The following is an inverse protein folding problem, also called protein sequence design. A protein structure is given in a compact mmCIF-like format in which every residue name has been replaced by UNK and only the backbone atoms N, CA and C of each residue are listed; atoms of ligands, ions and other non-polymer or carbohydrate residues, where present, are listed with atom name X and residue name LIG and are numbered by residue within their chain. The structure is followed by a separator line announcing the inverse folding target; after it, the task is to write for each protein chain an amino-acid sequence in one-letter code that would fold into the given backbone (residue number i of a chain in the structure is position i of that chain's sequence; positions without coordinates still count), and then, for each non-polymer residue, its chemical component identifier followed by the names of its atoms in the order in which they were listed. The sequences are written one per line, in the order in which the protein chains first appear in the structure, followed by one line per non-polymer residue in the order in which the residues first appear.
data_IF_499544090995
#
_entry.id   IF_499544090995
#
_cell.length_a   1.000
_cell.length_b   1.000
_cell.length_c   1.000
_cell.angle_alpha   90.00
_cell.angle_beta   90.00
_cell.angle_gamma   90.00
#
_symmetry.space_group_name_H-M   'P 1'
#
loop_
_entity.id
_entity.type
_entity.pdbx_description
1 polymer ?
#
# COMPACT_ATOMS: atom_id res chain seq x y z
N UNK A 1 -41.08 -16.17 -0.06
CA UNK A 1 -39.80 -15.98 -1.04
C UNK A 1 -39.36 -14.68 -1.21
N UNK A 2 -38.54 -14.50 -0.15
CA UNK A 2 -37.78 -12.82 -0.13
C UNK A 2 -36.93 -12.72 -1.41
N UNK A 3 -37.53 -12.37 -2.43
CA UNK A 3 -36.42 -11.85 -3.49
C UNK A 3 -35.60 -10.80 -2.92
N UNK A 4 -33.98 -10.63 -2.83
CA UNK A 4 -33.10 -9.64 -2.49
C UNK A 4 -32.99 -9.24 -3.65
N UNK A 5 -33.40 -7.88 -3.97
CA UNK A 5 -32.68 -7.04 -4.66
C UNK A 5 -31.54 -6.21 -4.43
N UNK A 6 -30.43 -6.47 -5.33
CA UNK A 6 -29.34 -5.78 -5.08
C UNK A 6 -29.52 -4.17 -5.56
N UNK A 7 -28.83 -3.14 -5.02
CA UNK A 7 -28.97 -1.77 -5.69
C UNK A 7 -27.66 -1.92 -6.21
N UNK A 8 -27.98 -1.64 -7.36
CA UNK A 8 -27.00 -0.49 -8.59
C UNK A 8 -26.92 0.40 -8.66
N UNK A 9 -25.96 1.45 -8.05
CA UNK A 9 -25.75 2.98 -8.29
C UNK A 9 -24.87 2.63 -9.60
N UNK A 10 -25.57 3.04 -10.74
CA UNK A 10 -24.09 3.83 -12.04
C UNK A 10 -24.24 5.03 -11.62
N UNK A 11 -23.18 5.69 -11.60
CA UNK A 11 -22.51 6.90 -11.99
C UNK A 11 -22.07 7.05 -13.17
N UNK A 12 -23.40 7.80 -13.88
CA UNK A 12 -22.53 8.32 -14.69
C UNK A 12 -22.48 9.73 -14.66
N UNK A 13 -21.43 10.45 -15.03
CA UNK A 13 -21.05 11.77 -15.37
C UNK A 13 -21.69 12.37 -16.15
N UNK A 14 -23.48 12.73 -16.42
CA UNK A 14 -24.10 13.58 -17.28
C UNK A 14 -25.33 12.58 -16.92
N UNK A 15 -26.67 13.90 -15.98
CA UNK A 15 -27.88 14.13 -15.82
C UNK A 15 -28.35 12.60 -15.34
N UNK A 16 -28.80 13.33 -14.24
CA UNK A 16 -29.96 12.96 -13.41
C UNK A 16 -29.67 11.26 -12.68
N UNK A 17 -29.49 10.94 -11.89
CA UNK A 17 -29.95 9.46 -11.38
C UNK A 17 -30.84 9.81 -10.22
N UNK A 18 -31.43 8.68 -10.87
CA UNK A 18 -32.80 7.98 -10.28
C UNK A 18 -32.02 6.93 -9.86
N UNK A 19 -32.85 6.80 -8.08
CA UNK A 19 -32.34 5.53 -7.79
C UNK A 19 -33.92 5.25 -7.24
N UNK A 20 -34.23 3.49 -8.32
CA UNK A 20 -35.45 2.80 -7.75
C UNK A 20 -35.10 1.96 -6.55
N UNK A 21 -35.65 1.97 -5.56
CA UNK A 21 -35.56 1.39 -4.05
C UNK A 21 -36.98 0.55 -4.21
N UNK A 22 -37.30 -0.93 -3.94
CA UNK A 22 -38.55 -1.50 -3.21
C UNK A 22 -38.38 -1.42 -2.17
N UNK A 23 -39.07 -0.83 -1.58
CA UNK A 23 -39.17 -0.44 0.11
C UNK A 23 -40.67 -1.13 -0.17
N UNK A 24 -41.12 -1.63 1.06
CA UNK A 24 -42.48 -2.52 1.14
C UNK A 24 -43.23 -1.41 1.52
N UNK A 25 -44.35 -1.42 1.14
CA UNK A 25 -45.53 -0.25 0.75
C UNK A 25 -45.91 0.46 1.72
N UNK A 26 -45.46 0.94 3.51
CA UNK A 26 -45.62 1.31 4.37
C UNK A 26 -44.88 2.52 4.36
N UNK A 27 -44.18 2.85 4.12
CA UNK A 27 -42.52 3.65 4.24
C UNK A 27 -42.71 4.75 3.16
N UNK A 28 -43.04 6.12 3.84
CA UNK A 28 -43.10 7.37 3.04
C UNK A 28 -41.97 7.62 1.81
N UNK A 29 -42.07 7.58 0.82
CA UNK A 29 -41.10 7.88 -0.17
C UNK A 29 -40.38 9.01 -0.15
N UNK A 30 -39.16 9.04 0.39
CA UNK A 30 -38.44 10.28 0.84
C UNK A 30 -37.79 10.35 -0.70
N UNK A 31 -38.06 11.54 -1.45
CA UNK A 31 -38.27 11.93 -2.86
C UNK A 31 -36.44 12.79 -2.58
N UNK A 32 -35.54 11.68 -3.38
CA UNK A 32 -33.93 12.30 -3.62
C UNK A 32 -33.90 13.10 -5.02
N UNK A 33 -33.99 14.02 -4.79
CA UNK A 33 -33.74 15.13 -5.57
C UNK A 33 -32.65 16.00 -5.79
N UNK A 34 -31.79 15.45 -4.97
CA UNK A 34 -30.53 16.53 -5.07
C UNK A 34 -28.89 15.44 -4.76
N UNK A 35 -28.04 15.57 -5.27
CA UNK A 35 -26.98 14.87 -4.68
C UNK A 35 -26.78 14.92 -3.41
N UNK A 36 -26.93 16.00 -2.63
CA UNK A 36 -26.72 16.41 -0.94
C UNK A 36 -27.56 15.56 -0.44
N UNK A 37 -28.96 15.16 -0.89
CA UNK A 37 -29.97 14.06 -0.46
C UNK A 37 -29.49 12.85 -0.80
N UNK A 38 -29.05 12.23 -1.72
CA UNK A 38 -28.47 10.72 -1.85
C UNK A 38 -27.79 10.92 -0.74
N UNK A 39 -26.47 12.07 -0.60
CA UNK A 39 -25.65 11.81 0.30
C UNK A 39 -25.65 11.87 2.05
N UNK A 40 -27.08 12.47 2.32
CA UNK A 40 -27.44 12.58 3.52
C UNK A 40 -28.00 11.64 3.67
N UNK A 41 -28.68 10.81 2.68
CA UNK A 41 -29.42 9.18 2.74
C UNK A 41 -28.28 8.21 3.22
N UNK A 42 -27.60 8.59 2.18
CA UNK A 42 -25.95 7.09 2.66
C UNK A 42 -25.27 7.46 4.44
N UNK A 43 -25.49 8.83 4.70
CA UNK A 43 -24.76 9.06 5.75
C UNK A 43 -26.16 8.83 7.06
N UNK A 44 -27.42 8.36 6.79
CA UNK A 44 -28.34 8.25 7.53
C UNK A 44 -28.26 6.42 7.69
N UNK A 45 -28.37 5.83 6.71
CA UNK A 45 -28.37 4.69 6.75
C UNK A 45 -27.09 4.14 7.63
N UNK A 46 -27.30 3.84 9.06
CA UNK A 46 -26.73 3.14 10.23
C UNK A 46 -26.90 1.63 9.44
N UNK A 47 -25.71 1.37 8.86
CA UNK A 47 -25.41 0.00 8.48
C UNK A 47 -25.55 -0.57 10.43
N UNK A 48 -26.47 -1.33 10.40
CA UNK A 48 -26.36 -2.15 11.49
C UNK A 48 -25.70 -3.58 11.21
N UNK A 49 -24.21 -2.76 11.09
CA UNK A 49 -23.66 -4.12 10.66
C UNK A 49 -23.27 -4.96 11.72
N UNK A 50 -23.98 -6.18 11.98
CA UNK A 50 -23.31 -6.50 13.59
C UNK A 50 -21.44 -6.37 13.76
N UNK A 51 -21.81 -6.13 15.43
CA UNK A 51 -19.72 -6.23 14.83
C UNK A 51 -19.34 -7.84 14.92
N UNK A 52 -18.28 -7.27 13.79
CA UNK A 52 -17.76 -8.35 13.42
C UNK A 52 -16.53 -8.63 14.70
N UNK A 53 -16.82 -9.52 15.43
CA UNK A 53 -15.56 -9.99 15.93
C UNK A 53 -15.11 -11.43 15.41
N UNK A 54 -13.91 -10.52 14.89
CA UNK A 54 -13.07 -11.79 14.80
C UNK A 54 -11.79 -12.12 15.70
N UNK A 55 -12.02 -13.93 15.93
CA UNK A 55 -10.54 -14.08 16.90
C UNK A 55 -9.34 -13.96 16.31
N UNK A 56 -9.19 -12.97 16.09
CA UNK A 56 -7.50 -13.37 15.83
C UNK A 56 -6.28 -13.11 16.53
N UNK A 57 -5.58 -14.06 16.73
CA UNK A 57 -4.12 -13.70 17.51
C UNK A 57 -3.54 -12.90 16.84
N UNK A 58 -3.36 -11.70 16.02
CA UNK A 58 -2.80 -10.76 15.96
C UNK A 58 -2.96 -9.91 17.02
N UNK A 59 -1.76 -8.77 17.14
CA UNK A 59 -1.81 -8.28 18.09
C UNK A 59 -2.46 -6.74 17.79
N UNK A 60 -2.29 -6.58 16.30
CA UNK A 60 -3.06 -5.52 15.94
C UNK A 60 -3.67 -5.74 14.06
N UNK A 61 -4.76 -5.32 13.84
CA UNK A 61 -5.46 -5.46 12.36
C UNK A 61 -6.00 -4.91 12.02
N UNK A 62 -6.05 -4.41 10.66
CA UNK A 62 -6.93 -3.54 10.06
C UNK A 62 -7.07 -4.53 9.00
N UNK A 63 -8.53 -4.09 8.84
CA UNK A 63 -9.00 -4.49 7.35
C UNK A 63 -9.57 -3.47 6.54
N UNK A 64 -9.00 -2.93 5.36
CA UNK A 64 -9.79 -2.00 4.66
C UNK A 64 -9.73 -2.15 3.32
N UNK A 65 -10.80 -1.45 2.93
CA UNK A 65 -11.36 -1.02 1.11
C UNK A 65 -10.34 -0.86 0.12
N UNK A 66 -10.17 -1.50 -0.54
CA UNK A 66 -8.84 -0.43 -1.22
C UNK A 66 -9.34 -0.25 -2.27
N UNK A 67 -10.51 0.25 -2.70
CA UNK A 67 -11.11 1.20 -3.80
C UNK A 67 -11.77 2.37 -2.87
N UNK A 68 -12.37 2.45 -1.61
CA UNK A 68 -12.42 3.94 -0.99
C UNK A 68 -11.60 4.05 0.21
N UNK A 69 -10.48 3.52 0.68
CA UNK A 69 -9.79 3.50 1.62
C UNK A 69 -10.69 3.48 2.99
N UNK A 70 -11.92 3.13 3.06
CA UNK A 70 -12.57 3.16 4.20
C UNK A 70 -12.00 1.39 5.67
N UNK A 71 -12.39 1.84 6.62
CA UNK A 71 -11.55 0.44 7.77
C UNK A 71 -12.88 -0.21 7.88
N UNK A 72 -12.90 -1.25 7.38
CA UNK A 72 -14.06 -2.31 8.02
C UNK A 72 -14.08 -3.17 8.64
N UNK A 73 -12.91 -3.16 9.70
CA UNK A 73 -12.35 -3.89 10.86
C UNK A 73 -11.02 -2.88 11.37
N UNK A 74 -10.91 -2.95 12.50
CA UNK A 74 -9.73 -2.82 13.20
C UNK A 74 -9.49 -3.33 14.37
N UNK A 75 -8.80 -3.75 14.87
CA UNK A 75 -8.09 -4.10 16.25
C UNK A 75 -6.94 -3.34 16.67
N UNK A 76 -6.45 -3.24 17.08
CA UNK A 76 -5.79 -1.96 18.00
C UNK A 76 -4.48 -1.10 16.80
N UNK A 77 -5.85 -1.07 16.35
CA UNK A 77 -5.08 -0.45 14.51
C UNK A 77 -4.65 0.76 14.44
N UNK A 78 -4.09 1.57 15.82
CA UNK A 78 -3.33 2.63 15.90
C UNK A 78 -2.21 2.38 16.97
N UNK A 79 -1.73 0.38 17.22
CA UNK A 79 -1.05 0.96 18.32
C UNK A 79 0.31 0.33 17.17
N UNK A 80 1.29 1.03 18.15
CA UNK A 80 2.61 1.19 17.10
C UNK A 80 3.32 0.16 17.48
N UNK A 81 4.20 -0.66 15.96
CA UNK A 81 4.94 -1.91 16.37
C UNK A 81 6.06 -1.30 15.09
N UNK A 82 7.21 -2.36 15.50
CA UNK A 82 8.35 -2.36 14.71
C UNK A 82 7.83 -2.98 12.87
N UNK A 83 7.99 -2.55 11.46
CA UNK A 83 7.71 -3.04 10.78
C UNK A 83 7.87 -3.97 10.21
N UNK A 84 9.08 -4.17 10.72
CA UNK A 84 10.47 -5.13 10.13
C UNK A 84 10.56 -5.11 8.38
N UNK A 85 10.36 -6.18 7.59
CA UNK A 85 10.30 -6.11 6.24
C UNK A 85 8.90 -5.38 5.39
N UNK A 86 8.08 -4.93 6.19
CA UNK A 86 6.66 -4.51 5.81
C UNK A 86 7.29 -3.14 5.35
N UNK A 87 8.16 -2.88 5.91
CA UNK A 87 8.91 -1.29 5.58
C UNK A 87 9.35 -0.90 3.76
N UNK A 88 9.35 -2.61 3.52
CA UNK A 88 9.79 -2.33 1.94
C UNK A 88 8.49 -2.12 1.10
N UNK A 89 7.43 -1.99 1.56
CA UNK A 89 6.09 -1.56 0.70
C UNK A 89 6.10 0.03 0.75
N UNK A 90 6.74 0.72 1.66
CA UNK A 90 7.47 2.40 1.27
C UNK A 90 8.29 2.30 0.49
N UNK A 91 9.35 1.80 0.52
CA UNK A 91 9.53 1.91 -0.58
C UNK A 91 10.08 1.42 -2.14
N UNK A 92 8.76 0.55 -2.46
CA UNK A 92 8.38 -0.08 -3.78
C UNK A 92 7.15 1.21 -3.96
N UNK A 93 6.49 1.73 -2.66
CA UNK A 93 5.72 2.81 -3.63
C UNK A 93 6.30 4.47 -4.02
N UNK A 94 7.27 4.27 -3.40
CA UNK A 94 8.62 5.33 -3.58
C UNK A 94 8.71 5.24 -5.44
N UNK A 95 9.20 3.93 -5.45
CA UNK A 95 10.03 3.25 -6.58
C UNK A 95 8.75 2.87 -7.76
N UNK A 96 7.57 3.01 -7.41
CA UNK A 96 6.63 2.94 -8.46
C UNK A 96 6.10 4.57 -8.99
N UNK A 97 6.07 5.27 -7.92
CA UNK A 97 5.62 6.67 -8.38
C UNK A 97 6.87 7.67 -8.85
N UNK A 98 8.27 6.72 -8.95
CA UNK A 98 9.52 7.73 -9.28
C UNK A 98 9.03 6.61 -10.57
N UNK A 99 9.07 5.68 -10.56
CA UNK A 99 8.73 5.04 -12.32
C UNK A 99 7.72 5.68 -13.62
N UNK A 100 6.52 6.14 -12.55
CA UNK A 100 5.43 6.21 -13.28
C UNK A 100 5.66 8.12 -13.41
N UNK A 101 6.26 9.04 -12.81
CA UNK A 101 6.91 10.35 -13.26
C UNK A 101 7.92 10.10 -14.66
N UNK A 102 8.44 8.79 -14.47
CA UNK A 102 9.57 9.07 -15.77
C UNK A 102 11.02 9.25 -15.17
N UNK A 103 11.17 9.44 -14.17
CA UNK A 103 12.48 10.00 -13.36
C UNK A 103 13.77 8.85 -14.25
N UNK A 104 13.31 7.27 -13.90
CA UNK A 104 13.99 6.35 -14.45
C UNK A 104 12.98 5.08 -14.93
N UNK A 105 13.62 4.42 -15.79
CA UNK A 105 13.33 3.03 -16.61
C UNK A 105 13.37 1.83 -15.87
N UNK A 106 12.51 0.98 -16.58
CA UNK A 106 13.04 -0.04 -15.95
C UNK A 106 14.36 -1.03 -16.49
N UNK A 107 14.67 -0.89 -17.42
CA UNK A 107 15.73 -1.09 -18.37
C UNK A 107 17.09 0.05 -17.64
N UNK A 108 17.27 0.64 -17.19
CA UNK A 108 18.01 1.80 -16.03
C UNK A 108 18.43 0.42 -15.70
N UNK A 109 20.48 1.23 -15.20
CA UNK A 109 21.27 0.49 -14.23
C UNK A 109 21.39 0.99 -13.09
N UNK A 110 21.28 0.26 -11.90
CA UNK A 110 21.61 0.06 -10.84
C UNK A 110 23.03 -0.21 -10.72
N UNK A 111 23.76 0.44 -9.91
CA UNK A 111 25.16 0.23 -9.41
C UNK A 111 25.21 -0.39 -7.95
N UNK A 112 25.79 -0.92 -7.38
CA UNK A 112 25.67 -1.64 -6.01
C UNK A 112 26.68 -0.69 -5.33
N UNK A 113 26.43 -0.35 -4.50
CA UNK A 113 27.62 0.92 -3.48
C UNK A 113 28.09 -0.55 -2.47
N UNK A 114 29.16 0.13 -1.56
CA UNK A 114 29.27 -0.93 -0.72
C UNK A 114 28.91 -1.10 0.80
N UNK A 115 27.61 0.21 0.45
CA UNK A 115 27.09 -0.07 1.94
C UNK A 115 25.75 -1.36 1.21
N UNK A 116 25.45 -0.79 0.11
CA UNK A 116 23.89 -2.32 -0.55
C UNK A 116 24.41 -3.15 -0.09
N UNK A 117 26.31 -3.93 -0.76
CA UNK A 117 26.65 -5.15 -0.79
C UNK A 117 27.19 -5.56 0.89
N UNK A 118 27.00 -4.59 1.72
CA UNK A 118 27.28 -5.16 3.12
C UNK A 118 26.15 -5.43 3.85
N UNK A 119 24.93 -5.12 3.35
CA UNK A 119 23.92 -5.56 3.85
C UNK A 119 23.77 -6.92 4.60
N UNK A 120 23.14 -7.20 5.74
CA UNK A 120 22.72 -8.40 5.84
C UNK A 120 21.00 -8.87 6.22
N UNK A 121 21.09 -9.75 6.57
CA UNK A 121 19.74 -10.93 6.69
C UNK A 121 18.86 -11.75 4.88
N UNK A 122 18.12 -11.07 4.38
CA UNK A 122 18.10 -11.38 3.11
C UNK A 122 18.33 -11.12 2.09
N UNK A 123 19.00 -11.46 1.60
CA UNK A 123 19.80 -10.52 0.25
C UNK A 123 19.99 -11.74 -1.14
N UNK A 124 20.55 -11.32 -2.15
CA UNK A 124 20.85 -11.78 -3.84
C UNK A 124 22.11 -11.46 -3.48
N UNK A 125 22.72 -11.15 -2.55
CA UNK A 125 24.11 -11.12 -2.49
C UNK A 125 25.01 -10.47 -4.00
N UNK A 126 24.11 -9.30 -3.46
CA UNK A 126 24.79 -8.06 -4.73
C UNK A 126 26.58 -8.12 -4.10
N UNK A 127 27.73 -7.75 -5.44
CA UNK A 127 28.64 -7.79 -5.43
C UNK A 127 29.20 -5.85 -5.63
N UNK A 128 30.25 -5.67 -4.94
CA UNK A 128 30.20 -4.06 -4.92
C UNK A 128 30.72 -3.84 -6.27
N UNK A 129 29.98 -2.80 -7.08
CA UNK A 129 30.11 -2.40 -8.30
C UNK A 129 29.46 -3.65 -9.34
N UNK A 130 28.88 -4.53 -8.82
CA UNK A 130 27.69 -5.16 -9.30
C UNK A 130 26.80 -4.41 -10.17
N UNK A 131 26.45 -4.44 -11.52
CA UNK A 131 25.46 -3.70 -12.63
C UNK A 131 24.15 -4.61 -12.39
N UNK A 132 22.94 -4.14 -12.01
CA UNK A 132 21.59 -4.97 -12.20
C UNK A 132 20.81 -4.01 -13.22
N UNK A 133 19.46 -4.17 -13.46
CA UNK A 133 18.38 -3.47 -13.99
C UNK A 133 17.66 -2.78 -13.19
N UNK A 134 17.04 -1.86 -12.86
CA UNK A 134 15.86 -1.73 -12.35
C UNK A 134 14.50 -2.78 -11.73
N UNK A 135 14.37 -3.05 -13.04
CA UNK A 135 13.29 -4.38 -12.98
C UNK A 135 13.77 -5.18 -12.10
N UNK A 136 15.07 -5.93 -12.16
CA UNK A 136 15.40 -6.90 -11.86
C UNK A 136 15.51 -6.90 -10.09
N UNK A 137 15.91 -5.66 -9.63
CA UNK A 137 16.28 -4.46 -8.32
C UNK A 137 15.01 -4.77 -7.80
N UNK A 138 13.84 -4.90 -8.30
CA UNK A 138 12.55 -4.69 -7.73
C UNK A 138 11.89 -6.15 -7.61
N UNK A 139 11.88 -6.87 -8.69
CA UNK A 139 12.23 -8.19 -8.43
C UNK A 139 12.88 -8.90 -6.83
N UNK A 140 13.78 -8.48 -6.92
CA UNK A 140 14.63 -8.50 -5.42
C UNK A 140 14.16 -7.97 -4.68
N UNK A 141 13.76 -7.14 -4.34
CA UNK A 141 13.04 -6.57 -3.43
C UNK A 141 11.36 -6.95 -3.06
N UNK A 142 10.73 -6.95 -4.09
CA UNK A 142 9.18 -7.86 -3.75
C UNK A 142 9.00 -9.27 -3.76
N UNK A 143 9.74 -9.72 -4.17
CA UNK A 143 9.93 -11.61 -4.31
C UNK A 143 10.64 -11.91 -3.01
N UNK A 144 11.91 -12.13 -2.76
CA UNK A 144 12.85 -12.59 -1.66
C UNK A 144 13.18 -11.64 -0.72
N UNK A 145 12.22 -10.53 -0.58
CA UNK A 145 12.85 -9.13 -0.08
C UNK A 145 13.97 -9.41 0.40
N UNK A 146 14.82 -8.61 -0.53
CA UNK A 146 16.38 -8.61 -0.44
C UNK A 146 16.33 -7.33 0.23
N UNK A 147 17.85 -7.40 1.00
CA UNK A 147 17.87 -5.83 1.92
C UNK A 147 18.59 -5.02 0.95
N UNK A 148 20.12 -5.61 0.34
CA UNK A 148 21.01 -5.27 -0.66
C UNK A 148 20.32 -4.80 -1.65
N UNK A 149 19.60 -5.26 -2.31
CA UNK A 149 18.75 -4.49 -3.73
C UNK A 149 17.60 -3.38 -2.71
N UNK A 150 17.32 -3.49 -2.05
CA UNK A 150 16.90 -2.70 -1.25
C UNK A 150 17.31 -1.35 -0.87
N UNK A 151 18.59 -0.58 -0.42
CA UNK A 151 19.40 -0.40 -0.34
C UNK A 151 19.74 0.51 -1.65
N UNK A 152 20.34 -0.38 -2.58
CA UNK A 152 20.59 -0.53 -3.88
C UNK A 152 20.16 0.86 -4.68
N UNK A 153 18.90 0.17 -4.73
CA UNK A 153 17.83 1.07 -5.40
C UNK A 153 17.13 2.34 -4.18
N UNK A 154 17.38 2.12 -3.31
CA UNK A 154 17.28 3.73 -2.30
C UNK A 154 18.30 4.64 -2.65
N UNK A 155 19.81 4.41 -2.61
CA UNK A 155 20.98 4.74 -3.35
C UNK A 155 20.55 5.40 -4.60
N UNK A 156 19.84 4.69 -5.73
CA UNK A 156 19.33 4.99 -7.02
C UNK A 156 18.83 5.98 -7.32
N UNK A 157 17.68 5.81 -6.17
CA UNK A 157 16.56 6.70 -6.61
C UNK A 157 17.01 8.25 -5.61
N UNK A 158 17.45 8.42 -4.99
CA UNK A 158 17.79 9.54 -3.66
C UNK A 158 19.49 9.52 -3.86
N UNK A 159 19.87 9.12 -4.27
CA UNK A 159 21.16 8.97 -3.99
C UNK A 159 22.31 9.03 -3.21
N UNK A 160 21.39 8.75 -1.70
CA UNK A 160 22.10 7.88 -0.65
C UNK A 160 20.47 7.49 0.19
N UNK A 161 20.85 6.45 1.23
CA UNK A 161 19.94 5.68 1.92
C UNK A 161 19.43 6.65 2.85
N UNK A 162 20.05 7.69 3.38
CA UNK A 162 19.23 8.82 4.16
C UNK A 162 18.68 9.79 3.64
N UNK A 163 19.04 10.15 2.15
CA UNK A 163 17.67 10.61 1.27
C UNK A 163 16.57 10.00 1.32
N UNK A 164 16.74 8.92 1.05
CA UNK A 164 15.91 7.89 0.46
C UNK A 164 14.67 8.17 2.12
N UNK A 165 15.23 7.71 3.12
CA UNK A 165 14.29 7.62 4.07
C UNK A 165 13.44 9.23 4.53
N UNK A 166 14.16 9.67 4.31
CA UNK A 166 13.95 11.55 3.96
C UNK A 166 13.00 11.42 3.22
N UNK A 167 12.78 11.21 1.93
CA UNK A 167 11.56 10.66 1.40
C UNK A 167 10.35 9.71 2.02
N UNK A 168 11.13 8.63 2.52
CA UNK A 168 10.07 8.07 2.89
C UNK A 168 9.12 8.49 4.42
N UNK A 169 9.65 9.21 5.11
CA UNK A 169 8.64 10.18 5.62
C UNK A 169 8.09 11.43 5.49
N UNK A 170 8.86 11.74 4.48
CA UNK A 170 7.72 12.72 3.59
C UNK A 170 6.59 11.85 3.01
N UNK A 171 6.57 10.97 2.24
CA UNK A 171 5.62 10.77 1.90
C UNK A 171 4.23 9.98 3.03
N UNK A 172 5.06 9.12 4.47
CA UNK A 172 4.29 9.20 5.28
C UNK A 172 3.43 10.39 5.71
N UNK A 173 3.89 11.32 5.90
CA UNK A 173 3.18 12.65 6.39
C UNK A 173 2.42 13.02 5.20
N UNK A 174 2.75 12.53 3.93
CA UNK A 174 1.49 13.62 2.52
C UNK A 174 0.26 12.12 2.73
N UNK A 175 0.71 11.20 3.01
CA UNK A 175 -0.40 9.96 3.16
C UNK A 175 -1.34 10.04 4.74
N UNK A 176 -1.38 11.00 5.84
CA UNK A 176 -1.34 11.09 6.84
C UNK A 176 -1.24 9.67 7.66
N UNK A 177 0.08 9.49 7.28
CA UNK A 177 0.38 8.26 8.15
C UNK A 177 0.63 8.47 9.37
N UNK A 178 0.48 9.40 10.60
CA UNK A 178 0.36 9.98 11.71
C UNK A 178 1.38 9.11 13.01
N UNK A 179 1.11 7.80 12.85
CA UNK A 179 2.29 7.44 13.62
C UNK A 179 2.97 6.28 12.83
N UNK A 180 3.75 6.91 11.99
CA UNK A 180 4.58 5.98 11.62
C UNK A 180 5.81 7.05 11.49
N UNK A 181 6.77 6.29 11.23
CA UNK A 181 9.06 6.70 11.43
C UNK A 181 9.23 5.90 10.94
N UNK A 182 10.10 6.00 9.68
CA UNK A 182 11.32 4.89 9.08
C UNK A 182 12.08 5.54 9.54
N UNK A 183 13.58 5.05 9.94
CA UNK A 183 14.69 5.14 10.14
C UNK A 183 16.12 4.33 9.30
N UNK A 184 15.63 3.55 8.46
CA UNK A 184 15.74 2.87 6.85
C UNK A 184 14.91 2.17 6.13
N UNK A 185 15.46 1.97 4.98
CA UNK A 185 14.80 1.64 3.95
C UNK A 185 14.39 0.24 3.88
N UNK A 186 15.02 -0.66 4.42
CA UNK A 186 14.85 -2.45 4.98
C UNK A 186 13.83 -2.66 5.95
N UNK A 187 13.81 -2.17 7.10
CA UNK A 187 13.16 -3.00 8.17
C UNK A 187 13.91 -3.80 8.89
N UNK A 188 15.43 -4.18 8.53
CA UNK A 188 15.91 -4.88 9.39
C UNK A 188 16.77 -4.71 10.50
N UNK A 189 17.34 -3.84 10.82
CA UNK A 189 17.24 -3.17 12.16
C UNK A 189 16.39 -2.49 13.15
N UNK A 190 16.66 -3.22 14.10
CA UNK A 190 15.43 -2.97 15.71
C UNK A 190 16.33 -1.62 16.08
N UNK A 191 15.19 -0.26 15.98
CA UNK A 191 15.05 0.74 16.21
C UNK A 191 13.64 1.07 16.90
N UNK A 192 13.72 1.68 17.96
CA UNK A 192 12.66 2.03 18.72
C UNK A 192 12.05 3.20 17.89
N UNK A 193 13.03 4.27 16.82
CA UNK A 193 12.67 5.10 16.17
C UNK A 193 11.82 4.43 15.23
N UNK A 194 11.68 3.75 14.65
CA UNK A 194 11.54 2.75 13.49
C UNK A 194 10.05 2.23 13.89
N UNK A 195 9.19 2.81 13.60
CA UNK A 195 7.93 1.99 13.62
C UNK A 195 6.68 2.83 13.15
N UNK A 196 5.59 1.83 12.59
CA UNK A 196 3.98 2.03 12.15
C UNK A 196 2.63 1.31 12.90
N UNK A 197 1.92 1.64 12.58
CA UNK A 197 0.81 0.63 13.03
C UNK A 197 0.62 -0.18 11.60
N UNK A 198 -0.87 -0.83 12.25
CA UNK A 198 -1.46 -2.10 10.85
C UNK A 198 -2.25 -0.80 10.19
N UNK A 199 -3.19 0.56 10.76
CA UNK A 199 -3.92 0.96 9.82
C UNK A 199 -2.98 2.07 9.13
N UNK A 200 -2.11 2.46 9.22
CA UNK A 200 -1.03 3.52 8.37
C UNK A 200 -0.35 2.00 7.29
N UNK A 201 0.18 1.12 7.76
CA UNK A 201 0.18 0.11 6.79
C UNK A 201 -0.27 -0.49 5.51
N UNK A 202 -1.83 -0.30 6.09
CA UNK A 202 -3.45 -0.41 5.29
C UNK A 202 -3.44 1.19 4.54
N UNK A 203 -3.12 2.03 4.78
CA UNK A 203 -2.77 2.97 4.00
C UNK A 203 -1.70 3.63 2.84
N UNK A 204 -0.29 3.06 3.36
CA UNK A 204 0.49 3.20 2.78
C UNK A 204 0.38 1.48 1.36
N UNK A 205 0.08 0.68 1.49
CA UNK A 205 -0.09 -0.59 0.91
C UNK A 205 -1.72 -0.01 0.20
N UNK A 206 -2.68 0.56 0.23
CA UNK A 206 -3.52 0.81 -0.56
C UNK A 206 -2.63 2.00 -1.57
N UNK A 207 -2.27 3.01 -1.21
CA UNK A 207 -1.35 3.79 -2.22
C UNK A 207 -0.52 3.18 -2.84
N UNK A 208 0.54 1.91 -2.64
CA UNK A 208 1.14 1.27 -3.39
C UNK A 208 0.29 0.05 -4.21
N UNK A 209 -0.88 -0.16 -4.65
CA UNK A 209 -1.99 -0.79 -4.94
C UNK A 209 -2.40 0.05 -6.22
N UNK A 210 -2.50 1.44 -5.75
CA UNK A 210 -2.89 2.35 -7.09
C UNK A 210 -1.93 2.39 -8.53
N UNK A 211 -0.58 2.61 -8.23
CA UNK A 211 0.35 2.00 -9.46
C UNK A 211 0.20 0.44 -9.74
N UNK A 212 -0.50 -0.01 -11.00
CA UNK A 212 -1.27 -1.00 -11.95
C UNK A 212 0.07 -1.95 -11.84
N UNK A 213 0.96 -1.61 -12.64
CA UNK A 213 3.29 -1.91 -12.80
C UNK A 213 3.43 -2.89 -11.05
N UNK A 214 2.87 -2.48 -10.06
CA UNK A 214 3.28 -3.57 -8.73
C UNK A 214 2.88 -4.51 -8.65
N UNK A 215 1.58 -5.11 -9.72
CA UNK A 215 1.27 -6.45 -9.96
C UNK A 215 1.93 -7.28 -10.60
N UNK A 216 2.26 -6.72 -11.57
CA UNK A 216 4.14 -7.85 -12.72
C UNK A 216 4.65 -8.20 -11.39
N UNK A 217 5.02 -7.91 -10.44
CA UNK A 217 5.88 -8.21 -9.58
C UNK A 217 5.35 -8.85 -8.07
N UNK A 218 4.45 -8.41 -7.55
CA UNK A 218 3.86 -9.25 -6.27
C UNK A 218 2.92 -10.39 -6.74
N UNK A 219 2.42 -10.40 -8.15
CA UNK A 219 2.25 -12.38 -8.43
C UNK A 219 3.05 -13.20 -8.90
N UNK A 220 4.34 -12.60 -9.10
CA UNK A 220 5.58 -13.85 -8.99
C UNK A 220 5.91 -15.06 -8.40
N UNK A 221 5.47 -16.43 -8.97
CA UNK A 221 6.03 -17.18 -8.15
C UNK A 221 7.06 -18.01 -7.70
N UNK A 222 7.61 -17.40 -9.31
CA UNK A 222 9.39 -17.86 -9.41
C UNK A 222 9.57 -17.28 -10.85
N UNK A 223 10.65 -17.41 -10.63
CA UNK A 223 11.94 -15.86 -11.68
C UNK A 223 13.26 -16.08 -10.96
N UNK A 224 14.15 -16.05 -12.41
CA UNK A 224 15.54 -15.73 -12.47
C UNK A 224 15.87 -14.45 -12.04
N UNK A 225 17.06 -13.91 -11.60
CA UNK A 225 17.86 -12.63 -11.55
C UNK A 225 18.57 -13.32 -12.41
N UNK A 226 19.58 -11.85 -13.29
CA UNK A 226 20.72 -12.12 -13.67
C UNK A 226 20.73 -12.83 -14.74
N UNK A 227 19.75 -12.95 -15.34
CA UNK A 227 19.54 -13.64 -16.63
C UNK A 227 19.29 -15.53 -16.63
N UNK A 228 19.12 -15.65 -15.26
CA UNK A 228 19.16 -16.97 -15.22
C UNK A 228 20.92 -18.09 -14.88
N UNK A 229 21.67 -16.46 -14.33
CA UNK A 229 22.91 -17.57 -13.85
C UNK A 229 22.79 -17.48 -12.27
#
# INVERSE_FOLDING_TARGET
MKKIFSLILAATLFLGCAVMTNADETDTEAEIKTFSDVMNYLSSVETDSPEIKLDLTAASAVLMEASTGKILYATNGDARHAPASVTKVMTLLIIMEELDKGTFTTEDTVTTSEHAASMGGTQIYLEVGEQMCVNDMIKAIAVPSANDATVAMAEFVAGSEEGFVQMMNEHASALGMNNTHFTNCTGLFDDDNHYTTAKDMAIMTRALLLHERIFEYTTIWMDTLRGGQ
#
